data_IF_879220533432
#
_entry.id   IF_879220533432
#
_cell.length_a   1.000
_cell.length_b   1.000
_cell.length_c   1.000
_cell.angle_alpha   90.00
_cell.angle_beta   90.00
_cell.angle_gamma   90.00
#
_symmetry.space_group_name_H-M   'P 1'
#
loop_
_entity.id
_entity.type
_entity.pdbx_description
1 polymer ?
#
# COMPACT_ATOMS: atom_id res chain seq x y z
N UNK A 1 5.87 9.94 44.89
CA UNK A 1 7.60 10.79 44.31
C UNK A 1 8.49 9.02 43.78
N UNK A 2 8.13 8.18 43.94
CA UNK A 2 9.34 7.25 43.36
C UNK A 2 8.41 6.98 42.11
N UNK A 3 7.41 6.86 41.38
CA UNK A 3 7.29 6.65 40.25
C UNK A 3 7.52 7.67 39.30
N UNK A 4 7.21 9.14 39.61
CA UNK A 4 7.74 10.24 38.77
C UNK A 4 9.51 10.04 38.67
N UNK A 5 10.08 9.58 39.31
CA UNK A 5 11.40 9.98 39.18
C UNK A 5 11.97 8.76 38.00
N UNK A 6 10.95 7.48 38.61
CA UNK A 6 11.46 6.19 37.66
C UNK A 6 10.99 6.58 36.07
N UNK A 7 9.38 6.99 35.56
CA UNK A 7 9.05 7.98 34.54
C UNK A 7 10.20 8.82 34.00
N UNK A 8 11.01 9.98 34.47
CA UNK A 8 11.99 10.65 34.25
C UNK A 8 13.23 9.97 33.61
N UNK A 9 13.59 8.47 34.81
CA UNK A 9 14.76 8.33 34.01
C UNK A 9 14.46 7.48 33.11
N UNK A 10 13.42 6.34 32.81
CA UNK A 10 12.78 5.79 31.53
C UNK A 10 12.70 6.93 30.57
N UNK A 11 12.32 7.77 30.49
CA UNK A 11 12.20 8.89 29.59
C UNK A 11 13.26 9.28 28.70
N UNK A 12 14.68 9.84 29.92
CA UNK A 12 15.80 10.17 29.55
C UNK A 12 16.72 9.05 29.10
N UNK A 13 16.22 7.39 28.89
CA UNK A 13 16.78 6.55 28.71
C UNK A 13 16.81 6.08 27.32
N UNK A 14 14.69 6.33 26.96
CA UNK A 14 14.39 5.92 25.79
C UNK A 14 14.45 6.63 24.95
N UNK A 15 14.16 8.35 25.00
CA UNK A 15 14.49 9.27 24.10
C UNK A 15 15.78 9.10 23.24
N UNK A 16 16.95 9.00 23.99
CA UNK A 16 18.32 8.96 23.00
C UNK A 16 18.26 7.58 21.85
N UNK A 17 17.30 6.40 22.45
CA UNK A 17 17.21 4.91 21.88
C UNK A 17 16.00 5.29 20.83
N UNK A 18 15.34 6.37 20.92
CA UNK A 18 14.00 6.80 19.79
C UNK A 18 15.11 7.47 19.30
N UNK A 19 15.68 8.45 19.14
CA UNK A 19 16.02 9.45 18.23
C UNK A 19 17.02 8.21 17.32
N UNK A 20 18.01 7.64 17.57
CA UNK A 20 18.98 6.57 16.80
C UNK A 20 17.90 5.88 16.40
N UNK A 21 16.97 5.22 16.77
CA UNK A 21 15.83 3.81 16.16
C UNK A 21 15.73 4.97 14.60
N UNK A 22 14.87 5.89 15.30
CA UNK A 22 14.28 6.89 14.23
C UNK A 22 15.38 7.27 13.05
N UNK A 23 16.20 7.97 13.43
CA UNK A 23 17.38 8.47 12.49
C UNK A 23 17.89 7.05 11.96
N UNK A 24 18.44 5.72 12.20
CA UNK A 24 18.41 4.60 11.90
C UNK A 24 18.00 3.99 10.98
N UNK A 25 16.45 4.59 11.15
CA UNK A 25 15.89 3.58 10.03
C UNK A 25 15.64 4.57 8.92
N UNK A 26 15.27 5.68 8.80
CA UNK A 26 15.40 7.00 8.06
C UNK A 26 16.45 6.56 6.97
N UNK A 27 17.90 6.24 7.53
CA UNK A 27 18.86 6.25 6.88
C UNK A 27 18.75 4.85 6.01
N UNK A 28 18.60 3.79 6.94
CA UNK A 28 17.75 2.21 6.09
C UNK A 28 17.11 2.87 4.94
N UNK A 29 15.99 3.29 5.27
CA UNK A 29 14.84 3.31 4.31
C UNK A 29 14.97 3.96 2.62
N UNK A 30 16.25 5.05 3.01
CA UNK A 30 16.67 5.84 1.72
C UNK A 30 17.97 4.99 1.30
N UNK A 31 18.56 3.72 1.62
CA UNK A 31 19.78 3.11 1.59
C UNK A 31 21.15 3.86 1.83
N UNK A 32 21.23 4.32 3.12
CA UNK A 32 22.03 5.29 3.13
C UNK A 32 23.16 4.65 4.27
N UNK A 33 24.15 5.11 4.34
CA UNK A 33 25.16 4.20 5.58
C UNK A 33 24.65 4.66 6.85
N UNK A 34 23.75 3.10 7.43
CA UNK A 34 23.38 3.33 8.95
C UNK A 34 24.76 3.33 9.69
N UNK A 35 25.61 3.38 9.85
CA UNK A 35 26.77 3.48 10.49
C UNK A 35 27.13 5.13 11.05
N UNK A 36 26.31 5.75 10.25
CA UNK A 36 26.37 7.37 10.11
C UNK A 36 25.71 7.93 11.37
N UNK A 37 24.33 7.46 11.11
CA UNK A 37 22.94 7.70 11.87
C UNK A 37 23.33 6.77 13.29
N UNK A 38 24.15 5.69 13.29
CA UNK A 38 24.20 5.29 14.68
C UNK A 38 25.50 5.94 15.19
N UNK A 39 26.35 6.79 14.48
CA UNK A 39 26.99 8.06 15.27
C UNK A 39 26.45 9.01 15.43
N UNK A 40 25.29 9.66 15.23
CA UNK A 40 24.62 10.53 15.61
C UNK A 40 23.88 9.75 17.25
N UNK A 41 23.97 9.24 17.28
CA UNK A 41 23.28 8.42 18.62
C UNK A 41 24.75 9.12 19.49
N UNK A 42 25.77 9.17 19.39
CA UNK A 42 26.97 9.02 20.12
C UNK A 42 27.06 10.63 20.24
N UNK A 43 27.23 11.12 19.14
CA UNK A 43 27.02 13.19 19.37
C UNK A 43 25.82 13.15 19.86
N UNK A 44 24.79 13.22 19.91
CA UNK A 44 23.37 13.94 20.80
C UNK A 44 23.33 12.74 21.95
N UNK A 45 24.51 11.93 22.62
CA UNK A 45 24.36 10.99 23.81
C UNK A 45 25.30 10.29 23.66
N UNK A 46 26.60 10.45 24.40
CA UNK A 46 26.61 11.31 25.14
C UNK A 46 27.59 12.51 24.95
N UNK A 47 27.98 13.00 23.89
CA UNK A 47 29.01 13.93 23.39
C UNK A 47 29.07 15.68 23.81
N UNK A 48 27.60 15.72 22.37
CA UNK A 48 27.23 17.12 22.97
C UNK A 48 26.92 17.85 23.90
N UNK A 49 25.68 16.76 25.26
CA UNK A 49 25.10 17.14 26.38
C UNK A 49 26.70 17.54 27.44
N UNK A 50 27.62 17.07 27.41
CA UNK A 50 29.12 16.71 28.22
C UNK A 50 29.62 18.28 27.76
N UNK A 51 29.86 18.20 26.06
CA UNK A 51 30.43 19.50 25.77
C UNK A 51 30.01 20.87 25.98
N UNK A 52 28.73 20.91 25.72
CA UNK A 52 27.40 21.96 26.63
C UNK A 52 27.71 22.08 27.57
N UNK A 53 28.04 21.26 28.45
CA UNK A 53 27.86 21.31 30.25
C UNK A 53 29.63 21.85 30.45
N UNK A 54 30.21 21.26 29.80
CA UNK A 54 31.86 22.13 29.81
C UNK A 54 32.03 23.32 29.57
N UNK A 55 31.68 24.02 28.23
CA UNK A 55 31.86 24.99 27.84
C UNK A 55 31.54 26.46 29.09
N UNK A 56 30.05 25.84 30.00
CA UNK A 56 29.34 26.97 30.69
C UNK A 56 29.90 26.51 32.29
N UNK A 57 31.20 26.26 32.54
CA UNK A 57 31.40 25.57 33.97
C UNK A 57 32.26 26.51 34.12
N UNK A 58 32.96 27.38 33.54
CA UNK A 58 34.11 28.87 33.79
C UNK A 58 33.19 29.21 34.36
N UNK A 59 31.74 29.79 34.53
CA UNK A 59 30.27 31.15 34.67
C UNK A 59 29.84 31.35 35.58
N UNK A 60 30.10 29.65 36.28
CA UNK A 60 28.96 29.39 37.05
C UNK A 60 29.10 29.65 38.95
N UNK A 61 28.45 30.72 39.60
CA UNK A 61 29.03 30.91 41.14
C UNK A 61 27.52 29.30 41.74
N UNK A 62 28.23 29.05 42.57
CA UNK A 62 28.14 27.74 43.44
C UNK A 62 26.53 28.68 44.25
N UNK A 63 25.52 28.02 43.82
CA UNK A 63 24.01 28.28 45.24
C UNK A 63 23.48 27.01 45.43
N UNK A 64 23.01 26.89 46.51
CA UNK A 64 22.65 26.06 47.45
C UNK A 64 21.29 25.95 46.77
N UNK A 65 21.04 24.09 46.18
CA UNK A 65 19.83 24.13 45.42
C UNK A 65 20.23 23.77 43.75
N UNK A 66 21.72 24.11 43.81
CA UNK A 66 21.65 23.77 41.79
C UNK A 66 21.49 22.42 41.59
N UNK A 67 21.35 22.17 40.51
CA UNK A 67 21.29 21.11 39.50
C UNK A 67 22.48 20.20 40.04
N UNK A 68 22.76 19.01 40.23
CA UNK A 68 24.01 18.41 39.83
C UNK A 68 24.45 18.18 38.89
N UNK A 69 25.32 17.76 38.63
CA UNK A 69 25.98 17.81 37.50
C UNK A 69 25.30 16.32 36.49
N UNK A 70 25.04 15.50 36.71
CA UNK A 70 24.58 14.31 36.34
C UNK A 70 22.90 14.78 36.33
N UNK A 71 22.51 15.87 36.59
CA UNK A 71 20.97 16.09 36.57
C UNK A 71 20.88 17.17 35.40
N UNK A 72 22.17 18.08 35.24
CA UNK A 72 22.45 18.92 34.21
C UNK A 72 22.60 18.48 32.72
N UNK A 73 23.38 17.13 32.41
CA UNK A 73 23.76 16.78 31.21
C UNK A 73 22.30 15.80 30.69
N UNK A 74 21.84 15.28 31.95
CA UNK A 74 20.39 14.35 31.77
C UNK A 74 19.98 15.37 31.27
N UNK A 75 19.31 16.53 31.95
CA UNK A 75 18.18 17.06 30.67
C UNK A 75 18.82 17.90 29.74
N UNK A 76 19.90 18.07 29.64
CA UNK A 76 20.73 18.72 28.23
C UNK A 76 19.95 17.46 27.32
N UNK A 77 20.51 16.02 27.68
CA UNK A 77 20.76 14.85 26.62
C UNK A 77 18.78 15.24 26.36
N UNK A 78 18.14 15.01 27.12
CA UNK A 78 16.59 15.38 27.04
C UNK A 78 15.85 15.94 26.17
N UNK A 79 16.97 17.37 26.47
CA UNK A 79 16.17 18.66 25.39
C UNK A 79 16.87 18.20 24.51
N UNK A 80 18.08 17.64 23.78
CA UNK A 80 18.70 17.54 22.28
C UNK A 80 17.90 16.26 21.56
N UNK A 81 17.74 15.52 22.35
CA UNK A 81 16.96 14.64 21.77
C UNK A 81 15.68 14.45 21.59
N UNK A 82 14.74 15.27 22.70
CA UNK A 82 13.59 15.81 22.48
C UNK A 82 13.31 16.48 21.00
N UNK A 83 14.61 17.73 21.15
CA UNK A 83 14.73 18.73 19.66
C UNK A 83 14.88 18.19 18.34
N UNK A 84 15.43 16.59 18.38
CA UNK A 84 16.22 16.44 17.50
C UNK A 84 14.77 15.50 16.95
N UNK A 85 14.29 14.57 17.75
CA UNK A 85 13.16 13.81 16.86
C UNK A 85 12.03 14.36 16.57
N UNK A 86 11.78 15.84 17.17
CA UNK A 86 10.54 16.48 16.89
C UNK A 86 11.12 17.01 15.62
N UNK A 87 12.11 17.68 15.56
CA UNK A 87 12.17 18.51 14.25
C UNK A 87 12.47 17.34 12.87
N UNK A 88 13.07 16.33 13.06
CA UNK A 88 12.87 15.00 12.50
C UNK A 88 11.27 14.86 11.83
N UNK A 89 10.63 14.49 13.05
CA UNK A 89 9.03 14.33 12.75
C UNK A 89 8.55 15.27 11.85
N UNK A 90 9.01 16.42 12.62
CA UNK A 90 7.82 17.80 11.65
C UNK A 90 8.67 18.26 10.39
N UNK A 91 9.90 17.98 10.03
CA UNK A 91 10.09 18.68 8.85
C UNK A 91 9.95 17.14 7.82
N UNK A 92 9.62 16.09 8.46
CA UNK A 92 10.08 14.60 7.18
C UNK A 92 8.95 14.20 7.99
N UNK A 93 7.39 14.02 8.35
CA UNK A 93 6.66 13.46 9.13
C UNK A 93 6.22 11.95 8.08
N UNK A 94 5.75 12.15 7.41
CA UNK A 94 6.31 11.50 5.58
C UNK A 94 6.69 9.90 6.07
N UNK A 95 8.33 10.51 5.75
CA UNK A 95 9.17 9.81 5.60
C UNK A 95 9.57 9.05 7.06
N UNK A 96 9.60 9.68 7.88
CA UNK A 96 9.60 9.17 9.07
C UNK A 96 8.64 7.83 9.56
N UNK A 97 7.39 8.32 9.84
CA UNK A 97 6.28 7.13 9.97
C UNK A 97 6.91 5.76 9.02
N UNK A 98 6.91 6.27 7.63
CA UNK A 98 7.21 5.24 6.06
C UNK A 98 8.70 4.82 6.91
N UNK A 99 9.94 5.04 7.33
CA UNK A 99 10.92 4.49 7.47
C UNK A 99 11.23 3.70 9.13
N UNK A 100 10.06 4.10 9.71
CA UNK A 100 9.62 2.84 11.25
C UNK A 100 9.20 1.88 10.84
N UNK A 101 7.68 2.34 9.90
CA UNK A 101 7.24 1.10 9.50
C UNK A 101 7.57 0.26 8.59
N UNK A 102 8.55 0.46 7.04
CA UNK A 102 9.12 -0.40 6.50
C UNK A 102 10.82 -0.83 7.06
N UNK A 103 11.49 0.23 7.65
CA UNK A 103 12.65 -0.52 8.10
C UNK A 103 12.97 0.17 9.88
N UNK A 104 12.05 -0.53 10.17
CA UNK A 104 12.25 -0.21 11.70
C UNK A 104 13.03 -1.36 12.22
N UNK A 105 13.15 -2.14 11.80
CA UNK A 105 13.63 -3.67 12.25
C UNK A 105 15.11 -4.12 11.29
N UNK A 106 15.68 -3.05 10.76
CA UNK A 106 16.57 -3.19 9.69
C UNK A 106 17.93 -3.91 9.92
N UNK A 107 18.01 -3.79 11.33
CA UNK A 107 19.32 -4.43 12.27
C UNK A 107 18.79 -5.72 12.42
N UNK A 108 17.87 -6.33 12.00
CA UNK A 108 17.30 -8.10 12.48
C UNK A 108 17.04 -8.25 11.53
N UNK A 109 17.39 -7.86 10.16
CA UNK A 109 17.17 -8.32 8.57
C UNK A 109 17.95 -9.89 8.47
N UNK A 110 18.83 -10.06 8.46
CA UNK A 110 20.04 -12.00 8.84
C UNK A 110 19.20 -12.61 10.41
N UNK A 111 17.82 -12.16 10.81
CA UNK A 111 17.75 -13.02 11.94
C UNK A 111 16.20 -13.13 11.98
N UNK A 112 16.23 -14.19 12.09
CA UNK A 112 14.45 -15.18 11.93
C UNK A 112 14.23 -15.92 12.81
N UNK A 113 14.75 -15.73 14.28
CA UNK A 113 14.46 -16.23 15.06
C UNK A 113 13.32 -16.03 15.86
N UNK A 114 12.70 -17.23 16.78
CA UNK A 114 11.50 -16.45 17.51
C UNK A 114 11.21 -15.08 18.11
N UNK A 115 12.99 -15.11 18.92
CA UNK A 115 12.95 -13.90 19.88
C UNK A 115 13.39 -12.05 18.82
N UNK A 116 13.75 -12.81 17.75
CA UNK A 116 13.92 -11.35 16.53
C UNK A 116 12.68 -11.24 16.15
N UNK A 117 11.53 -11.75 16.13
CA UNK A 117 10.38 -11.80 15.71
C UNK A 117 9.75 -11.29 16.61
N UNK A 118 9.64 -11.42 17.62
CA UNK A 118 9.27 -10.34 18.91
C UNK A 118 9.14 -9.05 18.82
N UNK A 119 11.10 -9.32 19.22
CA UNK A 119 11.10 -7.71 18.54
C UNK A 119 10.86 -6.91 17.78
N UNK A 120 10.96 -7.36 16.59
CA UNK A 120 10.40 -6.64 15.49
C UNK A 120 8.69 -6.38 15.34
N UNK A 121 7.54 -7.34 15.76
CA UNK A 121 6.39 -6.35 16.61
C UNK A 121 6.59 -6.01 17.52
N UNK A 122 7.02 -5.53 18.37
CA UNK A 122 7.38 -4.91 19.42
C UNK A 122 8.06 -3.33 18.54
N UNK A 123 8.62 -3.53 18.26
CA UNK A 123 8.97 -2.19 17.58
C UNK A 123 7.94 -1.68 16.04
N UNK A 124 7.27 -2.98 15.66
CA UNK A 124 6.48 -1.97 14.93
C UNK A 124 4.78 -1.50 15.43
N UNK A 125 4.58 -2.56 16.67
CA UNK A 125 3.51 -1.44 17.78
C UNK A 125 3.64 -0.44 17.80
N UNK A 126 4.85 0.27 18.32
CA UNK A 126 6.01 1.08 18.49
C UNK A 126 5.76 2.38 17.38
N UNK A 127 5.98 2.12 16.42
CA UNK A 127 5.86 2.79 15.02
C UNK A 127 4.45 3.29 15.02
N UNK A 128 3.48 1.85 14.64
CA UNK A 128 1.76 2.07 14.27
C UNK A 128 1.50 3.68 15.30
N UNK A 129 1.98 3.58 16.39
CA UNK A 129 1.56 4.91 17.34
C UNK A 129 1.88 5.76 17.10
N UNK A 130 2.90 6.04 15.71
CA UNK A 130 2.60 7.72 15.17
C UNK A 130 1.65 7.75 13.96
N UNK A 131 1.00 6.77 13.66
CA UNK A 131 0.36 6.76 12.61
C UNK A 131 -0.88 8.40 12.97
N UNK A 132 -1.38 8.00 13.53
CA UNK A 132 -2.64 9.25 14.26
C UNK A 132 -1.53 10.76 13.89
N UNK A 133 -0.54 11.14 13.73
CA UNK A 133 1.08 11.94 13.47
C UNK A 133 0.77 12.49 11.90
N UNK A 134 1.00 10.90 11.38
CA UNK A 134 1.16 11.01 9.95
C UNK A 134 0.10 10.86 9.22
N UNK A 135 -1.58 10.83 9.91
CA UNK A 135 -2.31 10.78 9.32
C UNK A 135 -3.29 12.68 9.32
N UNK A 136 -2.51 13.25 10.45
CA UNK A 136 -2.45 14.73 11.03
C UNK A 136 -2.37 15.40 9.94
N UNK A 137 -1.15 14.77 9.08
CA UNK A 137 -0.52 15.91 8.03
C UNK A 137 -1.01 15.25 6.55
N UNK A 138 -1.78 14.14 6.12
CA UNK A 138 -1.64 13.70 5.31
C UNK A 138 -3.55 13.65 4.76
N UNK A 139 -3.53 14.26 4.45
CA UNK A 139 -5.17 14.73 3.72
C UNK A 139 -5.76 13.87 2.77
N UNK A 140 -6.65 13.03 2.82
CA UNK A 140 -7.92 12.42 1.76
C UNK A 140 -8.25 13.15 0.81
N UNK A 141 -7.98 13.60 -0.06
CA UNK A 141 -9.50 14.63 -1.14
C UNK A 141 -10.48 14.15 -1.12
N UNK A 142 -10.87 12.95 -1.32
CA UNK A 142 -11.83 12.47 -1.50
C UNK A 142 -12.99 11.76 -0.41
N UNK A 143 -12.14 12.42 0.56
CA UNK A 143 -12.76 12.13 2.23
C UNK A 143 -14.49 12.63 2.16
N UNK A 144 -14.14 13.86 1.63
CA UNK A 144 -15.57 14.35 1.68
C UNK A 144 -17.04 13.90 0.88
N UNK A 145 -16.74 12.99 -0.19
CA UNK A 145 -17.56 12.40 -1.10
C UNK A 145 -17.82 10.73 0.10
N UNK A 146 -17.10 10.45 0.73
CA UNK A 146 -17.18 9.19 1.50
C UNK A 146 -18.84 9.22 2.64
N UNK A 147 -19.98 8.13 2.02
CA UNK A 147 -21.30 7.96 2.81
C UNK A 147 -20.98 7.20 3.47
N UNK A 148 -19.23 6.75 4.03
CA UNK A 148 -19.07 5.34 5.03
C UNK A 148 -19.16 5.42 6.67
N UNK A 149 -20.12 6.53 7.12
CA UNK A 149 -20.71 6.81 8.32
C UNK A 149 -21.42 6.06 8.02
N UNK A 150 -22.67 5.64 7.47
CA UNK A 150 -24.07 5.57 7.55
C UNK A 150 -23.90 3.74 7.45
N UNK A 151 -23.32 2.73 6.44
CA UNK A 151 -23.49 1.65 6.16
C UNK A 151 -22.06 0.93 6.95
N UNK A 152 -22.37 -0.28 7.43
CA UNK A 152 -21.78 -1.20 7.93
C UNK A 152 -21.68 -2.44 7.19
N UNK A 153 -20.34 -3.02 7.54
CA UNK A 153 -20.32 -4.60 6.52
C UNK A 153 -20.78 -5.32 8.08
N UNK A 154 -22.04 -6.36 7.69
CA UNK A 154 -22.11 -7.20 8.84
C UNK A 154 -20.55 -8.16 9.19
N UNK A 155 -20.26 -8.38 9.96
CA UNK A 155 -19.07 -9.37 10.39
C UNK A 155 -19.46 -10.65 10.60
N UNK A 156 -20.18 -11.47 9.52
CA UNK A 156 -20.66 -12.51 9.04
C UNK A 156 -19.82 -12.89 7.90
N UNK A 157 -18.94 -14.10 8.43
CA UNK A 157 -18.04 -14.89 7.88
C UNK A 157 -17.76 -14.32 6.41
N UNK A 158 -16.47 -13.40 6.18
CA UNK A 158 -15.70 -13.35 4.87
C UNK A 158 -14.93 -14.55 4.70
N UNK A 159 -15.20 -15.34 3.53
CA UNK A 159 -14.69 -16.85 2.84
C UNK A 159 -13.33 -15.98 2.57
N UNK A 160 -12.31 -16.26 3.43
CA UNK A 160 -11.13 -15.86 2.68
C UNK A 160 -10.17 -17.07 3.15
N UNK A 161 -9.85 -17.84 1.77
CA UNK A 161 -8.32 -18.52 1.52
C UNK A 161 -7.25 -17.96 2.23
N UNK A 162 -7.25 -18.15 3.29
CA UNK A 162 -5.99 -17.79 4.08
C UNK A 162 -4.63 -18.45 3.70
N UNK A 163 -3.63 -17.57 3.68
CA UNK A 163 -2.23 -17.82 3.14
C UNK A 163 -1.57 -18.35 5.12
N UNK A 164 -2.10 -19.66 4.81
CA UNK A 164 -0.93 -20.77 5.87
C UNK A 164 -1.30 -22.44 5.73
N UNK A 165 -0.20 -22.71 5.77
CA UNK A 165 -0.73 -24.10 5.59
C UNK A 165 -0.06 -24.87 6.54
N UNK A 166 -1.20 -25.59 7.12
CA UNK A 166 -1.26 -26.68 8.55
C UNK A 166 -2.88 -26.95 8.59
N UNK A 167 -3.63 -28.49 8.37
CA UNK A 167 -4.23 -28.59 8.60
C UNK A 167 -6.15 -28.12 8.15
N UNK A 168 -6.73 -28.18 6.84
CA UNK A 168 -7.59 -29.19 7.04
C UNK A 168 -7.42 -29.40 4.94
N UNK A 169 -7.71 -31.07 4.49
CA UNK A 169 -8.43 -30.99 3.21
C UNK A 169 -9.80 -31.12 3.52
N UNK A 170 -10.10 -29.25 3.06
CA UNK A 170 -11.72 -29.04 2.21
C UNK A 170 -11.42 -28.72 0.68
N UNK A 171 -12.13 -29.44 -0.19
CA UNK A 171 -12.28 -29.37 -1.78
C UNK A 171 -12.69 -27.61 -1.99
N UNK A 172 -12.29 -27.11 -2.98
CA UNK A 172 -13.02 -25.54 -2.95
C UNK A 172 -14.68 -26.10 -3.44
N UNK A 173 -15.63 -25.47 -2.75
CA UNK A 173 -17.01 -25.54 -3.23
C UNK A 173 -17.23 -24.63 -4.73
N UNK A 174 -17.74 -24.82 -5.56
CA UNK A 174 -18.15 -24.93 -7.05
C UNK A 174 -18.47 -22.93 -7.05
N UNK A 175 -18.73 -22.64 -6.28
CA UNK A 175 -18.75 -21.23 -6.23
C UNK A 175 -17.93 -19.86 -5.89
N UNK A 176 -16.77 -20.44 -5.41
CA UNK A 176 -15.67 -19.53 -5.36
C UNK A 176 -14.79 -19.55 -6.74
N UNK A 177 -14.75 -20.35 -7.46
CA UNK A 177 -14.07 -20.44 -9.34
C UNK A 177 -15.30 -19.57 -9.79
N UNK A 178 -15.93 -18.97 -9.54
CA UNK A 178 -17.03 -17.96 -10.75
C UNK A 178 -16.72 -16.68 -10.36
N UNK A 179 -15.89 -16.30 -9.24
CA UNK A 179 -16.00 -14.81 -9.03
C UNK A 179 -14.93 -14.38 -9.50
N UNK A 180 -13.45 -14.53 -9.28
CA UNK A 180 -12.76 -14.37 -9.03
C UNK A 180 -11.39 -15.37 -9.34
N UNK A 181 -10.26 -15.16 -10.08
CA UNK A 181 -10.36 -14.47 -11.19
C UNK A 181 -11.15 -14.85 -12.59
N UNK A 182 -11.59 -13.87 -13.14
CA UNK A 182 -12.33 -14.18 -14.23
C UNK A 182 -11.52 -14.34 -15.46
N UNK A 183 -11.60 -15.31 -15.93
CA UNK A 183 -10.65 -16.17 -17.91
C UNK A 183 -11.33 -15.24 -18.44
N UNK A 184 -11.02 -14.57 -19.41
CA UNK A 184 -11.09 -14.20 -20.91
C UNK A 184 -12.01 -12.80 -20.17
N UNK A 185 -11.52 -11.97 -19.83
CA UNK A 185 -12.09 -10.41 -19.79
C UNK A 185 -12.82 -10.21 -20.72
N UNK A 186 -14.57 -10.14 -20.81
CA UNK A 186 -14.95 -9.28 -21.82
C UNK A 186 -15.88 -8.28 -21.45
N UNK A 187 -16.22 -7.41 -21.89
CA UNK A 187 -16.96 -6.90 -21.43
C UNK A 187 -18.85 -7.40 -21.48
N UNK A 188 -19.70 -7.45 -20.45
CA UNK A 188 -20.70 -8.01 -20.44
C UNK A 188 -21.84 -7.92 -21.53
N UNK A 189 -22.78 -8.80 -22.21
CA UNK A 189 -22.97 -8.71 -23.37
C UNK A 189 -24.01 -7.39 -23.40
N UNK A 190 -24.72 -7.28 -22.00
CA UNK A 190 -25.55 -6.24 -22.24
C UNK A 190 -25.07 -4.43 -22.19
N UNK A 191 -23.56 -4.89 -22.22
CA UNK A 191 -23.15 -3.58 -22.39
C UNK A 191 -22.39 -3.13 -23.51
N UNK A 192 -21.99 -4.48 -23.85
CA UNK A 192 -21.41 -4.39 -25.29
C UNK A 192 -22.51 -4.44 -26.73
N UNK A 193 -23.80 -4.90 -26.47
CA UNK A 193 -24.65 -4.49 -27.42
C UNK A 193 -25.61 -2.75 -26.76
N UNK A 194 -25.56 -2.55 -25.56
CA UNK A 194 -26.22 -1.60 -25.31
C UNK A 194 -26.74 -0.37 -26.57
N UNK A 195 -27.91 -0.34 -27.20
CA UNK A 195 -28.56 1.21 -27.95
C UNK A 195 -28.17 2.46 -27.55
N UNK A 196 -27.19 3.01 -28.18
CA UNK A 196 -27.08 4.24 -27.73
C UNK A 196 -28.30 5.56 -26.98
N UNK A 197 -29.47 4.97 -27.39
CA UNK A 197 -30.50 5.49 -27.18
C UNK A 197 -30.94 5.01 -25.78
N UNK A 198 -30.86 4.36 -25.23
CA UNK A 198 -30.95 4.30 -23.82
C UNK A 198 -30.03 4.97 -23.46
N UNK A 199 -29.12 5.47 -23.34
CA UNK A 199 -27.78 6.09 -23.21
C UNK A 199 -28.13 7.50 -22.24
N UNK A 200 -29.18 7.77 -21.82
CA UNK A 200 -29.83 9.18 -21.83
C UNK A 200 -29.62 9.57 -20.56
N UNK A 201 -30.09 8.95 -19.71
CA UNK A 201 -29.50 9.25 -18.06
C UNK A 201 -28.99 7.94 -17.47
N UNK A 202 -28.39 8.25 -16.17
CA UNK A 202 -28.16 7.23 -15.55
C UNK A 202 -29.05 6.34 -15.24
N UNK A 203 -30.29 6.47 -14.51
CA UNK A 203 -31.28 5.70 -14.42
C UNK A 203 -31.65 4.32 -15.81
N UNK A 204 -31.63 4.90 -17.04
CA UNK A 204 -32.02 4.75 -17.91
C UNK A 204 -31.11 3.33 -18.53
N UNK A 205 -29.56 3.48 -18.37
CA UNK A 205 -28.48 2.92 -18.31
C UNK A 205 -28.64 1.59 -17.40
N UNK A 206 -29.31 2.20 -16.03
CA UNK A 206 -29.39 1.27 -14.91
C UNK A 206 -30.35 0.06 -15.13
N UNK A 207 -31.60 0.78 -15.72
CA UNK A 207 -32.85 0.26 -15.66
C UNK A 207 -32.78 -0.92 -16.97
N UNK A 208 -31.84 -0.40 -17.82
CA UNK A 208 -31.52 -1.60 -19.11
C UNK A 208 -30.97 -2.72 -18.63
N UNK A 209 -29.94 -2.23 -17.80
CA UNK A 209 -28.87 -3.25 -17.40
C UNK A 209 -29.86 -4.60 -16.52
N UNK A 210 -30.43 -4.10 -15.60
CA UNK A 210 -31.20 -4.96 -14.42
C UNK A 210 -32.31 -5.46 -15.24
N UNK A 211 -33.16 -4.67 -16.55
CA UNK A 211 -33.96 -5.91 -17.20
C UNK A 211 -33.38 -6.83 -17.97
N UNK A 212 -32.10 -6.66 -18.63
CA UNK A 212 -31.55 -7.44 -19.22
C UNK A 212 -30.50 -8.82 -18.49
N UNK A 213 -30.18 -8.28 -17.30
CA UNK A 213 -29.28 -9.40 -16.53
C UNK A 213 -30.28 -9.77 -15.75
N UNK A 214 -30.34 -10.82 -14.77
CA UNK A 214 -31.27 -11.44 -13.58
C UNK A 214 -30.46 -11.71 -12.48
N UNK A 215 -29.07 -12.33 -12.94
CA UNK A 215 -28.34 -12.58 -11.75
C UNK A 215 -27.49 -11.27 -11.65
N UNK A 216 -27.22 -11.29 -9.72
CA UNK A 216 -26.45 -10.05 -9.52
C UNK A 216 -25.51 -10.23 -9.33
N UNK A 217 -24.47 -11.09 -9.25
CA UNK A 217 -22.99 -10.84 -10.01
C UNK A 217 -22.95 -10.29 -11.24
N UNK A 218 -24.07 -10.81 -11.99
CA UNK A 218 -23.68 -10.13 -13.39
C UNK A 218 -24.32 -8.91 -13.59
N UNK A 219 -25.29 -8.69 -12.77
CA UNK A 219 -25.91 -7.23 -12.97
C UNK A 219 -24.52 -6.07 -12.68
N UNK A 220 -24.19 -6.43 -11.52
CA UNK A 220 -23.28 -5.70 -10.47
C UNK A 220 -22.08 -5.33 -11.20
N UNK A 221 -21.52 -6.70 -12.28
CA UNK A 221 -20.05 -6.84 -13.21
C UNK A 221 -20.51 -5.79 -14.31
N UNK A 222 -22.25 -5.76 -15.06
CA UNK A 222 -22.18 -4.99 -16.29
C UNK A 222 -22.49 -3.47 -15.29
N UNK A 223 -23.16 -2.95 -14.61
CA UNK A 223 -22.82 -1.88 -14.15
C UNK A 223 -21.02 -1.22 -13.92
N UNK A 224 -20.53 -2.38 -13.70
CA UNK A 224 -18.61 -2.30 -13.47
C UNK A 224 -17.97 -1.78 -15.32
N UNK A 225 -18.60 -2.66 -15.82
CA UNK A 225 -18.30 -2.45 -16.74
C UNK A 225 -18.89 -1.48 -17.43
N UNK A 226 -19.95 -1.29 -17.72
CA UNK A 226 -20.49 0.50 -18.38
C UNK A 226 -19.67 1.15 -18.07
N UNK A 227 -19.25 1.82 -17.02
CA UNK A 227 -18.19 2.50 -16.32
C UNK A 227 -16.73 2.19 -16.62
N UNK A 228 -15.81 1.01 -16.96
CA UNK A 228 -14.79 0.86 -17.13
C UNK A 228 -15.00 0.92 -18.73
N UNK A 229 -15.60 0.45 -19.02
CA UNK A 229 -15.47 1.02 -20.70
C UNK A 229 -16.30 2.65 -21.18
N UNK A 230 -17.34 2.89 -20.52
CA UNK A 230 -17.66 4.02 -21.12
C UNK A 230 -16.77 5.74 -20.48
N UNK A 231 -16.28 5.34 -19.07
CA UNK A 231 -15.41 6.44 -18.97
C UNK A 231 -14.06 6.58 -18.89
N UNK A 232 -13.26 7.21 -19.49
CA UNK A 232 -11.86 8.13 -19.30
C UNK A 232 -11.38 8.52 -18.43
N UNK A 233 -10.36 7.95 -18.27
CA UNK A 233 -9.26 8.81 -16.93
C UNK A 233 -8.61 9.69 -17.20
N UNK A 234 -9.06 10.79 -16.50
CA UNK A 234 -8.71 12.17 -16.67
C UNK A 234 -7.23 12.74 -16.20
N UNK A 235 -6.43 12.50 -16.99
CA UNK A 235 -5.10 11.91 -16.50
C UNK A 235 -4.07 13.54 -16.37
N UNK A 236 -4.82 14.59 -17.39
CA UNK A 236 -4.44 15.83 -17.24
C UNK A 236 -4.81 16.30 -16.51
N UNK A 237 -5.98 16.93 -15.63
CA UNK A 237 -6.44 17.37 -14.49
C UNK A 237 -5.77 16.90 -13.47
N UNK A 238 -5.82 15.47 -13.53
CA UNK A 238 -5.07 14.56 -12.56
C UNK A 238 -3.92 15.01 -11.99
N UNK A 239 -2.60 15.26 -12.87
CA UNK A 239 -1.44 15.86 -12.99
C UNK A 239 -1.24 17.47 -12.59
N UNK A 240 -2.26 18.08 -13.35
CA UNK A 240 -2.48 19.22 -12.92
C UNK A 240 -2.88 19.49 -11.63
N UNK A 241 -3.23 18.37 -10.71
CA UNK A 241 -4.19 18.78 -9.27
C UNK A 241 -5.39 19.58 -9.23
N UNK A 242 -6.43 19.35 -10.07
CA UNK A 242 -7.49 20.54 -10.76
C UNK A 242 -8.28 20.20 -10.57
N UNK A 243 -9.36 18.93 -10.56
CA UNK A 243 -10.60 18.29 -11.24
C UNK A 243 -11.77 19.14 -11.36
N UNK A 244 -12.30 18.69 -12.41
CA UNK A 244 -13.47 18.84 -12.88
C UNK A 244 -14.85 18.26 -11.64
N UNK A 245 -15.53 18.67 -12.10
CA UNK A 245 -16.86 18.24 -10.77
C UNK A 245 -16.90 16.55 -11.31
N UNK A 246 -16.57 15.88 -9.81
CA UNK A 246 -16.67 14.40 -10.18
C UNK A 246 -17.96 13.59 -9.89
N UNK A 247 -19.14 14.59 -9.79
CA UNK A 247 -20.30 14.21 -9.22
C UNK A 247 -20.76 13.31 -10.92
N UNK A 248 -22.29 12.10 -10.28
CA UNK A 248 -22.32 11.32 -11.32
C UNK A 248 -22.88 11.81 -12.61
N UNK A 249 -23.33 12.66 -12.29
CA UNK A 249 -24.09 13.54 -13.66
C UNK A 249 -23.53 14.24 -14.51
N UNK A 250 -22.44 14.92 -13.68
CA UNK A 250 -21.21 15.41 -14.81
C UNK A 250 -20.73 14.15 -15.39
N UNK A 251 -20.29 13.47 -14.33
CA UNK A 251 -19.05 12.08 -15.68
C UNK A 251 -19.60 11.63 -16.14
N UNK A 252 -21.38 11.01 -15.94
CA UNK A 252 -22.37 10.28 -17.31
C UNK A 252 -21.86 11.07 -18.21
N UNK A 253 -21.94 12.78 -18.01
CA UNK A 253 -22.60 13.57 -19.51
C UNK A 253 -20.79 13.74 -20.14
N UNK A 254 -20.11 13.96 -19.46
CA UNK A 254 -18.69 13.90 -19.99
C UNK A 254 -17.98 12.84 -20.57
N UNK A 255 -17.80 11.39 -19.77
CA UNK A 255 -17.49 10.35 -19.65
C UNK A 255 -15.87 10.19 -19.53
N UNK A 256 -15.77 11.37 -18.79
CA UNK A 256 -14.22 11.52 -18.55
C UNK A 256 -13.94 12.00 -16.73
N UNK A 257 -13.08 11.29 -16.12
CA UNK A 257 -13.36 11.55 -14.44
C UNK A 257 -11.76 11.17 -14.04
N UNK A 258 -11.35 11.44 -12.84
CA UNK A 258 -10.51 10.20 -11.56
C UNK A 258 -11.01 9.78 -11.01
N UNK A 259 -10.97 8.65 -10.07
CA UNK A 259 -10.97 7.80 -9.29
C UNK A 259 -12.38 7.86 -8.98
N UNK A 260 -12.59 8.89 -8.13
CA UNK A 260 -13.52 9.64 -7.19
C UNK A 260 -14.99 9.62 -8.29
N UNK A 261 -14.86 9.57 -9.66
CA UNK A 261 -15.77 10.13 -10.56
C UNK A 261 -16.28 8.96 -10.82
N UNK A 262 -15.29 7.68 -10.85
CA UNK A 262 -15.63 6.27 -11.51
C UNK A 262 -16.83 5.82 -10.77
N UNK A 263 -15.90 6.02 -9.54
CA UNK A 263 -16.56 5.14 -7.89
C UNK A 263 -17.99 6.07 -7.47
N UNK A 264 -18.05 7.31 -8.30
CA UNK A 264 -19.46 7.70 -8.10
C UNK A 264 -20.63 7.04 -8.97
N UNK A 265 -20.10 7.30 -9.74
CA UNK A 265 -20.99 6.63 -11.29
C UNK A 265 -21.43 5.90 -10.94
N UNK A 266 -20.45 4.73 -10.74
CA UNK A 266 -21.03 3.13 -10.12
C UNK A 266 -21.67 2.72 -9.03
N UNK A 267 -21.67 3.96 -8.18
CA UNK A 267 -22.65 3.73 -6.83
C UNK A 267 -23.67 4.26 -7.40
N UNK A 268 -24.22 5.53 -8.26
CA UNK A 268 -25.11 5.85 -8.86
C UNK A 268 -26.33 5.03 -9.32
N UNK A 269 -25.85 4.40 -10.46
CA UNK A 269 -26.02 3.18 -11.05
C UNK A 269 -26.70 2.56 -10.40
N UNK A 270 -25.85 1.92 -10.00
CA UNK A 270 -26.15 0.62 -8.63
C UNK A 270 -27.70 0.95 -7.67
N UNK A 271 -27.61 2.29 -6.98
CA UNK A 271 -28.38 3.46 -6.77
C UNK A 271 -29.99 3.14 -7.26
N UNK A 272 -29.93 3.56 -8.51
CA UNK A 272 -31.28 3.54 -9.24
C UNK A 272 -31.80 2.06 -9.56
N UNK A 273 -30.98 1.03 -9.25
CA UNK A 273 -32.04 -0.31 -9.68
C UNK A 273 -31.86 -1.13 -7.95
N UNK A 274 -31.67 -0.35 -7.25
CA UNK A 274 -31.66 -0.75 -5.85
C UNK A 274 -30.45 -1.70 -5.26
N UNK A 275 -29.29 -1.70 -5.67
CA UNK A 275 -28.37 -2.36 -5.38
C UNK A 275 -27.42 -1.87 -4.44
N UNK A 276 -27.09 -2.36 -3.57
CA UNK A 276 -25.86 -1.69 -2.60
C UNK A 276 -24.45 -1.44 -2.62
N UNK A 277 -24.43 -0.50 -3.71
CA UNK A 277 -22.85 -0.13 -3.79
C UNK A 277 -22.26 1.14 -3.04
N UNK A 278 -21.28 1.06 -2.05
CA UNK A 278 -20.74 2.37 -1.52
C UNK A 278 -19.47 2.78 -2.22
N UNK A 279 -19.42 4.28 -1.45
CA UNK A 279 -18.48 4.52 -2.70
C UNK A 279 -17.17 4.06 -0.84
N UNK A 280 -15.78 4.09 -1.29
CA UNK A 280 -14.90 3.68 -0.24
C UNK A 280 -13.37 4.86 -0.52
N UNK A 281 -13.04 5.34 0.05
CA UNK A 281 -11.64 6.06 0.22
C UNK A 281 -10.59 5.08 0.70
N UNK A 282 -9.49 5.47 0.51
CA UNK A 282 -8.60 5.40 1.16
C UNK A 282 -7.08 5.51 0.11
N UNK A 283 -6.23 4.70 0.58
CA UNK A 283 -4.65 5.01 -0.10
C UNK A 283 -4.52 3.87 -1.08
N UNK A 284 -3.77 3.75 -2.35
CA UNK A 284 -3.53 2.46 -2.98
C UNK A 284 -2.17 3.25 -3.24
N UNK A 285 -0.92 1.71 -3.85
CA UNK A 285 -0.01 1.25 -4.12
C UNK A 285 0.12 0.86 -5.47
N UNK A 286 0.92 1.83 -6.52
CA UNK A 286 0.59 1.11 -7.58
C UNK A 286 2.38 0.90 -8.10
N UNK A 287 2.08 0.66 -9.36
CA UNK A 287 3.97 0.86 -9.67
C UNK A 287 5.11 2.37 -9.83
N UNK A 288 3.63 2.99 -9.90
CA UNK A 288 4.15 4.71 -9.82
C UNK A 288 4.04 5.17 -8.60
N UNK A 289 3.40 5.22 -7.88
CA UNK A 289 3.44 5.58 -6.69
C UNK A 289 4.38 5.60 -5.48
N UNK A 290 5.21 6.16 -4.94
CA UNK A 290 6.23 5.70 -4.17
C UNK A 290 5.31 4.88 -2.89
N UNK A 291 6.13 4.55 -1.90
CA UNK A 291 5.83 3.65 -0.71
C UNK A 291 4.51 4.38 0.12
N UNK A 292 4.55 5.08 -0.02
CA UNK A 292 3.35 5.97 0.70
C UNK A 292 2.08 5.74 0.31
N UNK A 293 1.74 4.88 -1.08
CA UNK A 293 0.79 5.53 -2.13
C UNK A 293 0.11 6.26 -2.16
N UNK A 294 -0.92 6.98 -3.22
CA UNK A 294 -1.84 7.92 -3.62
C UNK A 294 -2.95 7.79 -3.27
N UNK A 295 -3.73 8.86 -2.92
CA UNK A 295 -5.29 8.67 -2.10
C UNK A 295 -6.27 8.47 -3.45
N UNK A 296 -7.41 6.90 -3.36
CA UNK A 296 -7.96 6.55 -4.23
C UNK A 296 -9.47 6.56 -3.31
N UNK A 297 -9.88 6.36 -4.48
CA UNK A 297 -11.51 5.69 -4.62
C UNK A 297 -11.98 5.35 -5.60
N UNK A 298 -12.59 3.85 -4.49
CA UNK A 298 -13.24 2.82 -5.49
C UNK A 298 -14.67 2.53 -4.56
N UNK A 299 -15.28 1.23 -4.74
CA UNK A 299 -16.56 0.72 -4.07
C UNK A 299 -16.21 -0.66 -3.60
N UNK A 300 -17.20 -0.93 -2.76
CA UNK A 300 -17.66 -2.29 -1.87
C UNK A 300 -19.04 -2.45 -2.91
N UNK A 301 -19.85 -3.99 -3.33
CA UNK A 301 -20.95 -3.91 -3.23
C UNK A 301 -21.63 -4.95 -2.71
N UNK A 302 -22.94 -5.13 -2.08
CA UNK A 302 -23.52 -6.38 -1.48
C UNK A 302 -23.97 -7.03 -2.28
N UNK A 303 -23.65 -7.88 -2.87
CA UNK A 303 -24.35 -9.34 -3.77
C UNK A 303 -25.02 -10.12 -2.60
N UNK A 304 -25.93 -10.44 -2.70
CA UNK A 304 -25.80 -11.84 -1.56
C UNK A 304 -25.91 -12.00 -0.82
N UNK A 305 -25.78 -10.62 0.18
CA UNK A 305 -25.55 -10.91 2.24
C UNK A 305 -24.46 -10.53 1.68
N UNK A 306 -23.40 -10.78 1.04
CA UNK A 306 -21.63 -10.82 1.35
C UNK A 306 -21.31 -9.29 0.37
N UNK A 307 -20.22 -8.69 1.24
CA UNK A 307 -19.45 -7.59 0.55
C UNK A 307 -18.40 -8.24 -0.48
N UNK A 308 -17.85 -7.42 -1.26
CA UNK A 308 -17.41 -7.29 -2.39
C UNK A 308 -16.82 -6.34 -2.80
N UNK A 309 -15.20 -6.16 -2.68
CA UNK A 309 -14.65 -4.95 -3.22
C UNK A 309 -14.58 -4.93 -5.00
N UNK A 310 -14.60 -3.72 -5.53
CA UNK A 310 -14.82 -3.53 -7.14
C UNK A 310 -14.20 -2.05 -7.18
N UNK A 311 -13.02 -2.40 -8.19
CA UNK A 311 -12.24 -1.11 -8.82
C UNK A 311 -12.69 -0.79 -10.05
N UNK A 312 -13.48 -0.14 -10.74
CA UNK A 312 -13.61 0.17 -12.08
C UNK A 312 -12.67 0.92 -12.72
N UNK A 313 -12.01 1.82 -12.25
CA UNK A 313 -10.97 2.48 -12.18
C UNK A 313 -10.05 1.89 -12.86
N UNK A 314 -9.30 1.13 -12.00
CA UNK A 314 -7.85 0.44 -12.69
C UNK A 314 -7.87 -0.88 -13.74
N UNK A 315 -9.62 -1.35 -13.55
CA UNK A 315 -10.34 -2.20 -14.71
C UNK A 315 -10.27 -1.50 -16.24
N UNK A 316 -10.35 0.19 -15.83
CA UNK A 316 -10.61 0.80 -17.44
C UNK A 316 -9.31 0.36 -18.14
N UNK A 317 -8.47 0.61 -17.52
CA UNK A 317 -7.09 1.10 -18.09
C UNK A 317 -6.09 1.82 -17.55
N UNK A 318 -4.90 2.19 -18.37
CA UNK A 318 -3.80 2.68 -17.04
C UNK A 318 -3.03 4.00 -17.53
N UNK A 319 -2.90 4.76 -16.65
CA UNK A 319 -2.07 6.21 -17.19
C UNK A 319 -0.28 5.82 -17.75
N UNK A 320 -0.03 6.35 -18.41
CA UNK A 320 1.36 6.19 -19.40
C UNK A 320 1.61 7.66 -20.03
N UNK A 321 3.07 7.65 -19.20
CA UNK A 321 3.03 9.93 -18.98
C UNK A 321 2.10 10.70 -18.90
N UNK A 322 1.64 11.44 -19.25
CA UNK A 322 0.23 12.45 -19.34
C UNK A 322 -0.64 12.01 -19.89
N UNK A 323 -1.07 10.91 -20.50
CA UNK A 323 -2.08 10.18 -21.00
C UNK A 323 -2.93 8.90 -20.34
N UNK A 324 -3.79 8.99 -20.86
CA UNK A 324 -4.88 7.85 -20.33
C UNK A 324 -4.99 6.57 -21.82
N UNK A 325 -4.57 5.43 -21.32
CA UNK A 325 -4.67 3.80 -22.34
C UNK A 325 -5.69 2.97 -21.81
N UNK A 326 -6.87 2.89 -22.42
CA UNK A 326 -7.22 2.23 -22.31
C UNK A 326 -7.13 0.97 -22.08
N UNK A 327 -7.58 -0.01 -21.47
CA UNK A 327 -7.21 -1.53 -21.53
C UNK A 327 -8.14 -2.23 -20.65
N UNK A 328 -9.27 -2.61 -20.74
CA UNK A 328 -10.45 -3.11 -20.00
C UNK A 328 -10.04 -4.51 -19.48
N UNK A 329 -10.23 -4.40 -17.87
CA UNK A 329 -9.99 -5.35 -17.54
C UNK A 329 -11.14 -5.78 -16.66
N UNK A 330 -11.07 -7.32 -15.48
CA UNK A 330 -12.05 -7.37 -14.47
C UNK A 330 -10.64 -7.85 -13.16
N UNK A 331 -9.73 -7.53 -12.99
CA UNK A 331 -8.44 -7.68 -11.86
C UNK A 331 -8.96 -7.26 -10.41
N UNK A 332 -9.69 -6.01 -10.63
CA UNK A 332 -10.29 -5.63 -9.59
C UNK A 332 -11.76 -5.56 -9.03
N UNK A 333 -12.59 -6.43 -10.30
CA UNK A 333 -14.05 -6.87 -10.07
C UNK A 333 -14.36 -7.95 -9.00
N UNK A 334 -14.53 -7.56 -7.85
CA UNK A 334 -14.21 -9.08 -6.93
C UNK A 334 -13.89 -10.11 -6.37
N UNK A 335 -12.00 -8.81 -6.49
CA UNK A 335 -10.69 -9.83 -5.95
C UNK A 335 -11.16 -9.73 -4.42
N UNK A 336 -10.65 -11.12 -3.44
CA UNK A 336 -10.56 -11.58 -2.74
C UNK A 336 -9.61 -10.30 -1.70
N UNK A 337 -10.69 -10.40 -0.60
CA UNK A 337 -10.03 -9.32 0.30
C UNK A 337 -8.44 -8.92 0.86
N UNK A 338 -8.10 -10.26 0.58
CA UNK A 338 -6.43 -10.41 1.00
C UNK A 338 -5.56 -10.22 -0.41
N UNK A 339 -6.02 -10.32 -1.48
CA UNK A 339 -5.37 -9.90 -2.55
C UNK A 339 -6.02 -8.14 -2.78
N UNK A 340 -6.79 -7.67 -2.62
CA UNK A 340 -7.21 -6.45 -2.98
C UNK A 340 -6.76 -5.25 -1.72
N UNK A 341 -6.29 -5.73 -0.46
CA UNK A 341 -5.16 -5.14 0.58
C UNK A 341 -4.48 -4.72 0.54
N UNK A 342 -3.77 -5.39 -0.82
CA UNK A 342 -2.12 -5.44 -1.31
C UNK A 342 -2.12 -3.92 -1.75
N UNK A 343 -2.77 -3.75 -2.46
CA UNK A 343 -2.83 -2.41 -3.42
C UNK A 343 -3.78 -1.21 -3.10
N UNK A 344 -4.83 -1.85 -2.01
CA UNK A 344 -5.72 -0.38 -1.34
C UNK A 344 -5.97 -1.00 -0.12
N UNK A 345 -5.84 0.37 0.09
CA UNK A 345 -5.92 0.23 1.55
C UNK A 345 -7.08 1.45 1.98
N UNK A 346 -8.22 0.81 2.78
CA UNK A 346 -9.43 1.74 3.36
C UNK A 346 -8.80 2.94 4.29
N UNK A 347 -9.51 3.92 4.27
CA UNK A 347 -9.36 5.43 5.13
C UNK A 347 -10.23 4.23 6.48
N UNK A 348 -11.43 3.94 6.19
CA UNK A 348 -11.99 3.18 7.66
C UNK A 348 -12.22 1.87 7.52
N UNK A 349 -11.44 0.92 8.50
CA UNK A 349 -10.71 -0.43 8.60
C UNK A 349 -11.79 -1.32 8.30
N UNK A 350 -13.22 -1.17 8.49
CA UNK A 350 -14.21 -1.95 8.06
C UNK A 350 -14.01 -2.36 6.55
N UNK A 351 -13.83 -1.41 5.79
CA UNK A 351 -13.77 -1.68 4.76
C UNK A 351 -12.53 -2.66 4.01
N UNK A 352 -11.54 -3.15 4.96
CA UNK A 352 -10.64 -4.23 4.74
C UNK A 352 -11.27 -5.36 4.04
N UNK A 353 -12.69 -6.00 4.68
CA UNK A 353 -13.13 -6.66 4.47
C UNK A 353 -12.64 -7.81 5.05
N UNK A 354 -11.45 -8.02 5.55
CA UNK A 354 -10.71 -9.10 6.58
C UNK A 354 -11.02 -9.56 8.27
N UNK A 355 -11.09 -10.82 8.27
CA UNK A 355 -11.53 -11.63 9.58
C UNK A 355 -10.28 -10.48 10.45
N UNK A 356 -9.33 -10.44 10.79
CA UNK A 356 -8.11 -9.67 10.93
C UNK A 356 -7.16 -8.19 9.99
N UNK A 357 -8.47 -7.47 10.52
CA UNK A 357 -7.71 -6.40 9.80
C UNK A 357 -6.14 -5.85 10.11
N UNK A 358 -5.16 -5.76 8.93
CA UNK A 358 -3.90 -4.96 9.23
C UNK A 358 -3.95 -3.22 9.85
N UNK A 359 -2.99 -3.07 10.11
CA UNK A 359 -2.39 -1.73 10.01
C UNK A 359 -1.82 -1.08 8.65
N UNK A 360 -1.63 0.52 8.97
CA UNK A 360 -1.21 0.98 7.95
C UNK A 360 0.27 0.49 7.86
N UNK A 361 0.92 0.71 8.44
CA UNK A 361 2.58 0.15 9.16
C UNK A 361 2.43 -1.04 8.09
N UNK A 362 1.71 -2.27 8.49
CA UNK A 362 1.66 -3.45 7.57
C UNK A 362 1.60 -3.59 6.34
N UNK A 363 0.31 -2.68 5.58
CA UNK A 363 0.45 -2.45 4.88
C UNK A 363 1.72 -1.89 3.76
N UNK A 364 2.18 -0.93 4.44
CA UNK A 364 3.14 0.00 3.47
C UNK A 364 3.93 -1.41 3.60
N UNK A 365 4.56 -1.65 4.72
CA UNK A 365 5.18 -3.55 4.22
C UNK A 365 5.34 -4.41 3.24
N UNK A 366 3.74 -4.57 3.21
CA UNK A 366 3.81 -5.67 2.05
C UNK A 366 4.31 -5.29 0.81
N UNK A 367 4.70 -6.47 0.13
CA UNK A 367 5.44 -6.36 -1.68
C UNK A 367 4.20 -5.87 -2.56
N UNK A 368 4.69 -5.01 -3.34
CA UNK A 368 3.84 -4.49 -4.29
C UNK A 368 3.49 -5.62 -5.48
N UNK A 369 2.21 -5.94 -5.31
CA UNK A 369 1.85 -7.10 -6.15
C UNK A 369 0.48 -6.43 -7.12
N UNK A 370 -0.10 -7.20 -8.16
CA UNK A 370 -0.82 -6.53 -8.26
C UNK A 370 -1.65 -8.45 -8.21
N UNK A 371 -3.43 -7.56 -8.58
CA UNK A 371 -4.33 -9.29 -8.40
C UNK A 371 -4.04 -9.97 -9.54
N UNK A 372 -3.28 -9.35 -10.34
CA UNK A 372 -2.78 -10.57 -11.95
C UNK A 372 -2.08 -11.76 -11.12
N UNK A 373 -1.16 -11.39 -10.26
CA UNK A 373 0.14 -12.27 -9.58
C UNK A 373 -0.94 -13.39 -9.00
N UNK A 374 -1.56 -12.91 -8.27
CA UNK A 374 -2.62 -14.30 -7.61
C UNK A 374 -3.32 -14.59 -8.74
N UNK A 375 -4.48 -14.13 -9.48
CA UNK A 375 -4.92 -14.68 -10.65
C UNK A 375 -4.10 -15.77 -11.60
N UNK A 376 -3.10 -15.29 -11.43
CA UNK A 376 -2.41 -16.76 -12.16
C UNK A 376 -1.40 -17.42 -11.94
N UNK A 377 -2.18 -17.99 -10.57
CA UNK A 377 -1.98 -18.80 -9.34
C UNK A 377 -0.45 -18.72 -8.76
N UNK A 378 -0.08 -17.70 -9.01
CA UNK A 378 1.55 -17.32 -8.09
C UNK A 378 1.26 -17.06 -6.51
N UNK A 379 2.28 -17.86 -6.23
CA UNK A 379 2.71 -17.45 -4.66
C UNK A 379 3.57 -16.52 -4.19
N UNK A 380 3.91 -15.50 -3.26
CA UNK A 380 4.96 -14.77 -3.21
C UNK A 380 5.93 -15.82 -1.70
N UNK A 381 6.80 -16.10 -1.71
CA UNK A 381 7.10 -17.14 -0.90
C UNK A 381 8.30 -16.13 -0.05
N UNK A 382 9.43 -15.42 -0.74
CA UNK A 382 10.11 -13.91 -0.31
C UNK A 382 10.44 -13.48 -1.74
N UNK A 383 11.12 -12.33 -1.30
CA UNK A 383 11.06 -11.42 -0.01
C UNK A 383 9.50 -11.21 0.58
N UNK A 384 9.15 -10.91 1.91
CA UNK A 384 7.64 -10.48 2.34
C UNK A 384 7.63 -9.27 2.90
N UNK A 385 8.56 -8.26 1.95
CA UNK A 385 8.46 -6.98 2.23
C UNK A 385 8.72 -6.14 1.25
N UNK A 386 8.22 -4.76 1.07
CA UNK A 386 8.78 -3.98 -0.39
C UNK A 386 9.81 -3.76 -0.25
N UNK A 387 10.78 -3.45 0.58
CA UNK A 387 12.08 -3.19 0.54
C UNK A 387 13.12 -4.18 1.49
N UNK A 388 13.72 -4.89 0.45
CA UNK A 388 14.82 -5.65 0.95
C UNK A 388 16.51 -5.55 0.68
N UNK A 389 17.31 -5.79 1.59
CA UNK A 389 18.73 -5.67 1.62
C UNK A 389 19.47 -6.99 0.94
N UNK A 390 20.21 -6.50 0.20
CA UNK A 390 21.00 -7.64 -0.90
C UNK A 390 22.77 -7.20 -1.06
N UNK A 391 23.71 -8.37 -0.54
CA UNK A 391 24.90 -8.02 -1.01
C UNK A 391 25.05 -8.63 -2.56
N UNK A 392 24.46 -9.39 -3.14
CA UNK A 392 25.11 -10.24 -4.38
C UNK A 392 23.88 -9.42 -5.03
N UNK A 393 22.93 -10.64 -5.04
CA UNK A 393 21.65 -10.80 -6.24
C UNK A 393 20.70 -10.25 -5.22
N UNK A 394 19.28 -10.02 -6.29
CA UNK A 394 17.61 -9.96 -5.79
C UNK A 394 17.75 -11.35 -6.01
N UNK A 395 16.77 -11.97 -4.97
CA UNK A 395 16.29 -13.33 -5.42
C UNK A 395 14.77 -13.54 -4.52
N UNK A 396 13.87 -13.43 -6.13
CA UNK A 396 12.77 -13.65 -5.25
C UNK A 396 12.39 -15.17 -5.53
N UNK A 397 11.87 -15.59 -4.45
CA UNK A 397 11.11 -17.21 -4.83
C UNK A 397 9.80 -17.16 -4.16
N UNK A 398 9.01 -17.76 -5.23
CA UNK A 398 7.61 -17.87 -5.79
C UNK A 398 6.87 -19.51 -5.67
N UNK A 399 6.20 -20.07 -5.64
CA UNK A 399 4.82 -20.60 -6.38
C UNK A 399 4.25 -20.59 -7.29
N UNK A 400 4.79 -21.34 -8.53
CA UNK A 400 4.61 -21.33 -9.72
C UNK A 400 3.60 -22.57 -10.00
N UNK A 401 2.61 -23.38 -9.72
CA UNK A 401 1.60 -24.21 -10.05
C UNK A 401 1.18 -24.39 -11.05
N UNK A 402 0.91 -23.41 -11.75
CA UNK A 402 0.23 -23.50 -13.21
C UNK A 402 1.13 -23.48 -14.08
N UNK A 403 2.48 -23.18 -13.90
CA UNK A 403 3.72 -22.71 -14.91
C UNK A 403 3.37 -21.74 -15.59
N UNK A 404 3.38 -20.95 -15.13
CA UNK A 404 3.01 -19.36 -16.22
C UNK A 404 4.60 -18.96 -16.34
N UNK A 405 4.58 -18.41 -17.66
CA UNK A 405 6.08 -17.85 -18.29
C UNK A 405 6.38 -16.48 -17.33
N UNK A 406 7.77 -15.78 -16.76
CA UNK A 406 8.00 -14.97 -15.65
C UNK A 406 9.13 -14.15 -16.18
N UNK A 407 8.84 -13.36 -16.70
CA UNK A 407 10.39 -12.18 -16.85
C UNK A 407 10.36 -11.46 -15.89
N UNK A 408 11.57 -10.71 -15.48
CA UNK A 408 11.76 -9.80 -14.74
C UNK A 408 12.80 -8.91 -15.21
N UNK A 409 12.64 -7.49 -14.79
CA UNK A 409 13.48 -6.74 -15.20
C UNK A 409 13.45 -5.82 -14.34
N UNK A 410 14.86 -5.28 -13.87
CA UNK A 410 15.47 -4.04 -12.86
C UNK A 410 16.07 -2.76 -13.19
N UNK A 411 15.45 -1.81 -12.90
CA UNK A 411 15.80 -0.82 -12.73
C UNK A 411 16.50 0.02 -11.51
N UNK A 412 17.64 0.67 -11.80
CA UNK A 412 18.18 1.08 -10.87
C UNK A 412 17.56 2.88 -10.80
N UNK A 413 17.31 2.91 -9.49
CA UNK A 413 16.66 4.44 -8.98
C UNK A 413 17.41 5.34 -9.71
N UNK A 414 17.29 6.64 -10.07
CA UNK A 414 18.12 7.53 -11.49
C UNK A 414 18.29 7.32 -12.51
N UNK A 415 17.93 6.12 -13.12
CA UNK A 415 17.99 5.56 -14.78
C UNK A 415 16.27 5.07 -15.08
N UNK A 416 16.48 5.74 -16.32
CA UNK A 416 15.26 5.21 -17.12
C UNK A 416 15.15 3.66 -18.06
N UNK A 417 16.40 3.40 -18.17
CA UNK A 417 16.26 1.70 -18.67
C UNK A 417 16.31 0.82 -17.65
N UNK A 418 15.49 -0.30 -18.37
CA UNK A 418 15.25 -1.24 -17.52
C UNK A 418 16.30 -2.40 -18.10
N UNK A 419 16.82 -3.48 -17.84
CA UNK A 419 17.34 -4.41 -17.90
C UNK A 419 16.89 -5.85 -17.40
N UNK A 420 17.01 -7.07 -18.22
CA UNK A 420 16.65 -8.21 -17.92
C UNK A 420 17.07 -8.46 -16.79
N UNK A 421 16.68 -9.48 -15.87
CA UNK A 421 17.38 -10.45 -14.95
C UNK A 421 17.86 -11.97 -15.57
N UNK A 422 17.19 -12.35 -16.76
CA UNK A 422 17.51 -13.63 -17.51
C UNK A 422 17.19 -13.30 -19.00
N UNK A 423 17.70 -14.28 -19.66
CA UNK A 423 18.34 -13.94 -21.01
C UNK A 423 16.34 -14.01 -21.54
N UNK A 424 16.04 -15.15 -20.97
CA UNK A 424 14.53 -15.80 -21.45
C UNK A 424 13.33 -15.63 -20.64
N UNK A 425 12.37 -16.12 -20.70
CA UNK A 425 10.99 -16.34 -19.75
C UNK A 425 11.40 -17.69 -19.28
N UNK A 426 11.06 -17.75 -17.69
CA UNK A 426 11.08 -18.68 -17.13
C UNK A 426 9.96 -19.72 -16.79
N UNK A 427 9.68 -20.69 -16.20
CA UNK A 427 8.48 -21.61 -15.33
C UNK A 427 8.77 -21.23 -14.05
N UNK A 428 9.89 -21.35 -13.40
CA UNK A 428 10.85 -21.32 -12.28
C UNK A 428 10.06 -21.21 -11.06
N UNK A 429 10.25 -21.30 -10.11
CA UNK A 429 10.43 -21.33 -8.87
C UNK A 429 10.92 -20.16 -7.77
N UNK A 430 11.81 -19.17 -9.07
CA UNK A 430 12.93 -18.48 -8.17
C UNK A 430 13.24 -17.80 -9.46
N UNK A 431 13.70 -16.52 -9.04
CA UNK A 431 14.09 -15.37 -9.71
C UNK A 431 15.32 -14.67 -9.48
N UNK A 432 16.32 -15.27 -10.20
CA UNK A 432 17.79 -14.27 -9.46
C UNK A 432 18.15 -12.94 -11.05
N UNK A 433 17.91 -11.87 -9.93
CA UNK A 433 18.56 -10.41 -10.52
C UNK A 433 19.97 -10.20 -10.41
N UNK A 434 20.88 -10.15 -11.31
CA UNK A 434 22.31 -9.79 -11.42
C UNK A 434 22.39 -8.31 -10.70
N UNK A 435 22.42 -7.71 -10.11
CA UNK A 435 22.63 -6.04 -10.04
C UNK A 435 23.85 -6.28 -9.48
N UNK A 436 24.18 -4.90 -10.51
CA UNK A 436 26.24 -4.69 -10.92
C UNK A 436 26.38 -4.00 -9.91
N UNK A 437 26.10 -2.90 -9.10
CA UNK A 437 26.62 -1.60 -8.47
C UNK A 437 25.75 -1.86 -7.00
N UNK A 438 26.25 -0.93 -6.04
CA UNK A 438 25.40 -0.53 -4.77
C UNK A 438 24.48 0.67 -4.95
N UNK A 439 23.38 0.30 -4.36
CA UNK A 439 22.42 0.99 -4.93
C UNK A 439 21.01 0.41 -4.78
N UNK A 440 19.73 1.37 -5.31
CA UNK A 440 18.65 1.03 -4.93
C UNK A 440 18.02 0.53 -6.27
N UNK A 441 17.19 -0.42 -6.09
CA UNK A 441 16.94 -1.12 -7.36
C UNK A 441 15.52 -1.61 -7.18
N UNK A 442 14.30 -1.73 -8.14
CA UNK A 442 13.19 -1.57 -8.52
C UNK A 442 13.32 -3.08 -9.53
N UNK A 443 12.86 -4.25 -8.94
CA UNK A 443 12.57 -5.56 -9.92
C UNK A 443 10.88 -5.77 -10.01
N UNK A 444 10.87 -5.13 -11.26
CA UNK A 444 9.25 -5.51 -12.08
C UNK A 444 9.01 -7.28 -12.96
N UNK A 445 8.19 -7.34 -12.21
CA UNK A 445 7.85 -9.19 -12.49
C UNK A 445 6.84 -8.84 -12.97
N UNK A 446 6.79 -9.69 -14.11
CA UNK A 446 5.66 -9.74 -15.51
C UNK A 446 5.43 -11.11 -15.64
N UNK A 447 4.20 -11.48 -15.89
CA UNK A 447 3.64 -12.88 -16.25
C UNK A 447 2.95 -12.99 -17.69
N UNK A 448 2.96 -14.40 -18.29
CA UNK A 448 1.85 -14.88 -19.53
C UNK A 448 2.11 -16.64 -19.45
N UNK A 449 1.38 -17.00 -20.22
CA UNK A 449 0.58 -17.85 -20.51
C UNK A 449 1.51 -18.43 -21.39
N UNK A 450 2.45 -17.63 -22.63
CA UNK A 450 3.33 -18.19 -23.58
C UNK A 450 4.49 -17.66 -23.10
N UNK A 451 5.64 -18.68 -23.62
CA UNK A 451 6.69 -18.49 -23.65
C UNK A 451 7.45 -17.37 -24.54
N UNK A 452 6.56 -17.17 -26.01
CA UNK A 452 7.16 -16.38 -27.04
C UNK A 452 6.44 -15.88 -27.54
N UNK A 453 5.87 -14.39 -28.18
CA UNK A 453 4.66 -14.07 -29.41
C UNK A 453 3.82 -13.38 -28.30
N UNK A 454 3.36 -13.40 -27.09
CA UNK A 454 2.37 -12.51 -26.54
C UNK A 454 3.10 -11.69 -25.61
N UNK A 455 2.48 -10.96 -25.12
CA UNK A 455 2.11 -9.53 -24.50
C UNK A 455 2.39 -9.87 -22.65
N UNK A 456 3.46 -9.56 -22.53
CA UNK A 456 3.79 -10.12 -20.84
C UNK A 456 2.66 -9.40 -20.23
N UNK A 457 2.51 -9.47 -19.33
CA UNK A 457 1.23 -8.40 -18.43
C UNK A 457 2.26 -8.41 -17.10
N UNK A 458 2.54 -6.92 -16.49
CA UNK A 458 3.30 -6.79 -15.37
C UNK A 458 2.14 -7.19 -14.40
N UNK A 459 2.49 -7.71 -12.99
CA UNK A 459 2.09 -7.78 -12.37
C UNK A 459 2.85 -7.65 -10.63
N UNK A 460 3.67 -7.08 -10.80
CA UNK A 460 4.26 -6.67 -9.42
C UNK A 460 5.53 -5.87 -9.64
N UNK A 461 6.18 -5.49 -8.54
CA UNK A 461 7.72 -5.33 -8.21
C UNK A 461 8.27 -5.37 -6.60
N UNK A 462 9.41 -4.98 -6.57
CA UNK A 462 10.17 -5.13 -5.08
C UNK A 462 11.65 -4.26 -5.32
N UNK A 463 11.40 -3.55 -4.40
CA UNK A 463 12.33 -3.24 -4.46
C UNK A 463 13.72 -3.61 -3.12
N UNK A 464 15.05 -3.72 -3.72
CA UNK A 464 16.14 -4.28 -3.69
C UNK A 464 17.40 -3.31 -3.05
N UNK A 465 17.68 -3.43 -2.25
CA UNK A 465 19.10 -2.08 -1.64
C UNK A 465 20.28 -2.72 -1.87
N UNK A 466 20.84 -3.09 -2.92
CA UNK A 466 22.45 -3.49 -2.82
C UNK A 466 23.28 -3.07 -2.33
N UNK A 467 23.77 -3.17 -0.89
CA UNK A 467 24.63 -2.61 -0.20
C UNK A 467 26.22 -2.96 -0.15
#
# INVERSE_FOLDING_TARGET
>A
MFIIRLFFYLLVFSTPLFGVWLASSLVAFINGPTLLAAASGILLFPLVPILWDLSGSGKRKPRNGALTWGDRITLRTLVLNLTFIALLLILRPETSFLALSTRGDWFLDSFQSPKAELVRQTLYQVANTLEGFYLSVHNNPYKEFADSDTVQPNSEKSIDPSPNPSDSQQTPSQSENRIWPRNNASLHPAVASMPSDVETSIESVAQYIAQQESDSFLRVKALHDYVADRVSYDAESYFAGRYPPQDPQTVFQTQKAVCAGYAKLLQALGNAIGEQIVYVTGDSRTSTSDLSGQSHAWNAAKIEGNWYLIDATWDSGFVEGSGFTKKYRTNYLFPPASVMIISHFPEDQKWQLLSDPISRGEFLRQPMLEPQFFADGLELVSPNRSQTDTTKEAVIKLKNPNRQWLLANYIRQGQTQSKPCTESAIQGTEIACPLPRKGTYQVKLFSGDQQYNEQFDYVGQLEFHKR
#
